data_IF_868970967726
#
_entry.id   IF_868970967726
#
_cell.length_a   1.000
_cell.length_b   1.000
_cell.length_c   1.000
_cell.angle_alpha   90.00
_cell.angle_beta   90.00
_cell.angle_gamma   90.00
#
_symmetry.space_group_name_H-M   'P 1'
#
loop_
_entity.id
_entity.type
_entity.pdbx_description
1 polymer ?
#
# COMPACT_ATOMS: atom_id res chain seq x y z
N UNK A 1 14.81 -26.88 -21.71
CA UNK A 1 14.46 -27.24 -23.11
C UNK A 1 13.95 -29.24 -22.80
N UNK A 2 12.88 -29.02 -22.85
CA UNK A 2 11.93 -30.36 -22.14
C UNK A 2 10.83 -29.98 -22.65
N UNK A 3 10.31 -30.36 -24.17
CA UNK A 3 8.81 -30.24 -24.66
C UNK A 3 7.87 -31.48 -23.77
N UNK A 4 7.00 -31.40 -23.13
CA UNK A 4 6.19 -32.53 -22.87
C UNK A 4 4.76 -31.85 -23.87
N UNK A 5 4.79 -33.32 -25.22
CA UNK A 5 4.00 -33.23 -26.58
C UNK A 5 2.12 -34.03 -25.30
N UNK A 6 1.48 -33.36 -26.10
CA UNK A 6 0.16 -33.28 -25.70
C UNK A 6 -0.32 -34.63 -25.41
N UNK A 7 -1.53 -34.37 -24.79
CA UNK A 7 -2.11 -35.77 -24.41
C UNK A 7 -3.65 -36.61 -25.46
N UNK A 8 -3.24 -37.55 -25.87
CA UNK A 8 -4.65 -38.63 -26.73
C UNK A 8 -5.58 -37.95 -26.89
N UNK A 9 -6.38 -37.60 -27.97
CA UNK A 9 -7.73 -37.98 -28.21
C UNK A 9 -7.80 -39.25 -28.13
N UNK A 10 -8.27 -39.85 -27.82
CA UNK A 10 -9.02 -41.11 -27.76
C UNK A 10 -10.36 -41.22 -28.34
N UNK A 11 -10.53 -41.64 -29.68
CA UNK A 11 -11.91 -41.63 -30.05
C UNK A 11 -12.15 -43.30 -30.10
N UNK A 12 -13.63 -43.60 -29.44
CA UNK A 12 -13.78 -45.29 -29.18
C UNK A 12 -15.19 -44.66 -30.19
N UNK A 13 -15.30 -45.39 -31.11
CA UNK A 13 -16.41 -45.84 -32.03
C UNK A 13 -17.51 -46.75 -31.35
N UNK A 14 -18.48 -46.45 -30.99
CA UNK A 14 -19.40 -47.31 -30.93
C UNK A 14 -20.50 -47.69 -31.53
N UNK A 15 -20.92 -48.83 -32.64
CA UNK A 15 -22.02 -49.06 -33.17
C UNK A 15 -23.31 -49.33 -32.68
N UNK A 16 -23.99 -47.94 -32.20
CA UNK A 16 -25.58 -48.11 -32.25
C UNK A 16 -25.72 -45.97 -32.38
N UNK A 17 -26.44 -46.44 -33.46
CA UNK A 17 -27.02 -44.79 -33.64
C UNK A 17 -27.99 -44.41 -32.30
N UNK A 18 -27.78 -43.22 -31.83
CA UNK A 18 -28.68 -42.49 -31.13
C UNK A 18 -27.89 -41.41 -30.74
N UNK A 19 -27.07 -39.86 -31.64
CA UNK A 19 -27.14 -38.84 -30.52
C UNK A 19 -27.93 -37.82 -29.99
N UNK A 20 -27.70 -38.42 -28.77
CA UNK A 20 -28.03 -37.62 -27.88
C UNK A 20 -26.80 -36.44 -27.37
N UNK A 21 -27.21 -34.81 -27.89
CA UNK A 21 -26.90 -33.64 -27.60
C UNK A 21 -26.94 -33.70 -25.96
N UNK A 22 -26.18 -33.54 -25.25
CA UNK A 22 -26.35 -33.50 -24.01
C UNK A 22 -25.64 -32.26 -23.73
N UNK A 23 -26.76 -31.09 -23.74
CA UNK A 23 -26.43 -29.46 -23.53
C UNK A 23 -25.91 -29.81 -22.09
N UNK A 24 -24.81 -29.77 -22.05
CA UNK A 24 -24.08 -29.41 -20.39
C UNK A 24 -23.78 -28.56 -20.45
N UNK A 25 -24.72 -27.39 -20.22
CA UNK A 25 -24.64 -26.13 -19.90
C UNK A 25 -23.90 -26.05 -18.57
N UNK A 26 -22.63 -26.45 -18.29
CA UNK A 26 -21.96 -26.22 -16.58
C UNK A 26 -22.41 -24.83 -16.31
N UNK A 27 -23.31 -24.04 -16.00
CA UNK A 27 -23.08 -22.91 -15.23
C UNK A 27 -22.53 -23.09 -13.51
N UNK A 28 -20.75 -22.73 -14.04
CA UNK A 28 -19.93 -23.12 -12.37
C UNK A 28 -20.43 -21.55 -12.19
N UNK A 29 -21.52 -21.15 -11.45
CA UNK A 29 -21.47 -19.99 -10.95
C UNK A 29 -20.47 -20.08 -9.55
N UNK A 30 -19.12 -19.56 -10.23
CA UNK A 30 -17.64 -19.57 -9.29
C UNK A 30 -18.18 -18.04 -8.33
N UNK A 31 -19.15 -18.05 -7.93
CA UNK A 31 -19.31 -16.97 -7.24
C UNK A 31 -18.70 -17.13 -5.67
N UNK A 32 -17.32 -16.81 -5.35
CA UNK A 32 -16.55 -17.44 -4.15
C UNK A 32 -17.75 -17.06 -3.13
N UNK A 33 -17.91 -17.30 -2.13
CA UNK A 33 -18.93 -16.92 -1.16
C UNK A 33 -18.17 -15.41 -0.17
N UNK A 34 -18.65 -14.58 -0.93
CA UNK A 34 -18.46 -13.18 0.15
C UNK A 34 -18.27 -13.54 1.81
N UNK A 35 -16.74 -13.11 2.26
CA UNK A 35 -16.56 -13.34 3.45
C UNK A 35 -17.33 -11.95 4.53
N UNK A 36 -17.43 -12.90 5.39
CA UNK A 36 -18.66 -12.01 6.59
C UNK A 36 -17.13 -11.29 7.94
N UNK A 37 -16.48 -12.41 7.58
CA UNK A 37 -14.98 -12.14 8.29
C UNK A 37 -14.05 -12.65 7.88
N UNK A 38 -12.76 -11.00 8.47
CA UNK A 38 -11.83 -11.03 7.76
C UNK A 38 -10.74 -11.40 9.52
N UNK A 39 -10.24 -12.97 9.17
CA UNK A 39 -9.36 -14.05 9.30
C UNK A 39 -7.81 -13.81 9.08
N UNK A 40 -7.26 -14.49 9.47
CA UNK A 40 -5.69 -14.38 9.57
C UNK A 40 -5.35 -15.34 8.03
N UNK A 41 -6.30 -16.06 7.42
CA UNK A 41 -6.17 -16.39 6.27
C UNK A 41 -6.95 -15.40 5.21
N UNK A 42 -7.57 -14.57 5.45
CA UNK A 42 -8.36 -13.28 4.84
C UNK A 42 -7.09 -12.52 4.51
N UNK A 43 -6.42 -12.45 5.50
CA UNK A 43 -5.20 -11.30 6.23
C UNK A 43 -4.25 -11.59 5.30
N UNK A 44 -3.87 -12.35 5.55
CA UNK A 44 -2.44 -13.11 4.54
C UNK A 44 -2.81 -13.23 2.92
N UNK A 45 -3.84 -13.69 2.73
CA UNK A 45 -3.94 -13.50 1.06
C UNK A 45 -4.51 -12.21 0.86
N UNK A 46 -5.13 -11.50 1.56
CA UNK A 46 -5.14 -10.11 0.74
C UNK A 46 -3.30 -9.22 1.19
N UNK A 47 -2.42 -9.44 1.72
CA UNK A 47 -1.28 -9.07 2.07
C UNK A 47 -0.52 -9.99 0.69
N UNK A 48 -0.71 -11.15 0.24
CA UNK A 48 0.01 -11.71 -0.62
C UNK A 48 -0.45 -11.43 -1.79
N UNK A 49 -1.83 -10.90 -2.51
CA UNK A 49 -2.64 -10.40 -3.30
C UNK A 49 -1.97 -9.06 -3.61
N UNK A 50 -1.97 -8.21 -2.50
CA UNK A 50 -1.68 -7.00 -2.78
C UNK A 50 -0.39 -6.60 -3.51
N UNK A 51 0.71 -7.34 -2.70
CA UNK A 51 1.70 -7.44 -3.07
C UNK A 51 2.76 -7.86 -4.66
N UNK A 52 1.47 -8.61 -4.71
CA UNK A 52 1.70 -9.97 -6.49
C UNK A 52 1.16 -8.34 -7.54
N UNK A 53 -0.10 -7.73 -6.50
CA UNK A 53 -0.62 -6.60 -7.79
C UNK A 53 0.29 -5.38 -7.75
N UNK A 54 0.90 -4.91 -6.85
CA UNK A 54 1.71 -3.64 -6.54
C UNK A 54 3.08 -4.20 -7.44
N UNK A 55 3.91 -5.59 -7.78
CA UNK A 55 4.92 -5.59 -8.23
C UNK A 55 4.34 -5.15 -10.21
N UNK A 56 3.20 -5.92 -10.21
CA UNK A 56 2.24 -5.46 -11.73
C UNK A 56 2.13 -4.29 -11.97
N UNK A 57 1.92 -3.47 -10.90
CA UNK A 57 2.01 -1.41 -11.33
C UNK A 57 3.00 -1.37 -10.99
N UNK A 58 3.74 -1.78 -10.44
CA UNK A 58 4.74 -0.64 -9.54
C UNK A 58 5.29 0.13 -10.98
N UNK A 59 5.75 -0.53 -12.01
CA UNK A 59 6.20 0.43 -13.12
C UNK A 59 5.28 1.73 -13.40
N UNK A 60 3.96 1.95 -13.69
CA UNK A 60 2.88 2.82 -13.66
C UNK A 60 2.78 3.39 -12.36
N UNK A 61 3.00 2.84 -11.34
CA UNK A 61 3.08 4.48 -9.83
C UNK A 61 4.65 4.83 -9.99
N UNK A 62 5.72 3.85 -10.69
CA UNK A 62 6.97 4.55 -10.70
C UNK A 62 6.58 5.83 -11.62
N UNK A 63 5.74 5.83 -12.46
CA UNK A 63 5.72 6.68 -13.76
C UNK A 63 4.65 8.22 -12.85
N UNK A 64 3.81 7.89 -11.68
CA UNK A 64 3.21 8.94 -10.90
C UNK A 64 4.43 10.04 -9.69
N UNK A 65 5.65 9.35 -9.67
CA UNK A 65 6.01 9.48 -8.54
C UNK A 65 6.97 10.66 -9.10
N UNK A 66 6.49 12.14 -8.83
CA UNK A 66 6.68 13.28 -9.12
C UNK A 66 7.38 14.20 -7.55
N UNK A 67 6.45 13.80 -6.50
CA UNK A 67 6.51 14.36 -4.88
C UNK A 67 6.65 13.28 -3.98
N UNK A 68 7.65 13.46 -2.58
CA UNK A 68 8.38 15.02 -2.76
C UNK A 68 9.45 15.05 -3.78
N UNK A 69 10.52 13.57 -4.10
CA UNK A 69 11.24 13.84 -4.68
C UNK A 69 11.21 13.20 -6.18
N UNK A 70 11.02 13.47 -7.35
CA UNK A 70 10.64 12.81 -8.50
C UNK A 70 12.17 11.43 -9.13
N UNK A 71 12.27 10.51 -8.58
CA UNK A 71 13.63 9.85 -8.21
C UNK A 71 12.46 8.43 -9.41
N UNK A 72 11.01 8.28 -9.49
CA UNK A 72 10.50 7.30 -9.63
C UNK A 72 10.60 5.74 -9.52
N UNK A 73 10.77 6.02 -8.07
CA UNK A 73 11.44 4.76 -7.30
C UNK A 73 9.82 3.83 -6.45
N UNK A 74 9.07 4.82 -6.20
CA UNK A 74 7.76 4.88 -5.65
C UNK A 74 7.32 3.21 -5.24
N UNK A 75 6.89 3.14 -6.51
CA UNK A 75 6.38 1.42 -7.09
C UNK A 75 7.00 0.84 -7.00
N UNK A 76 8.51 0.76 -6.77
CA UNK A 76 9.62 -0.60 -6.59
C UNK A 76 9.99 -0.89 -5.08
N UNK A 77 9.60 0.78 -4.55
CA UNK A 77 9.89 0.82 -3.17
C UNK A 77 8.42 -0.10 -2.71
N UNK A 78 7.49 0.25 -2.39
CA UNK A 78 6.73 -0.67 -1.97
C UNK A 78 6.72 -2.07 -2.01
N UNK A 79 7.15 -2.19 -3.46
CA UNK A 79 6.97 -3.95 -3.89
C UNK A 79 8.22 -4.24 -3.20
N UNK A 80 9.41 -3.98 -2.89
CA UNK A 80 10.54 -4.79 -2.31
C UNK A 80 9.96 -4.36 -1.08
N UNK A 81 9.38 -3.48 -0.38
CA UNK A 81 8.92 -3.55 1.51
C UNK A 81 7.80 -4.70 1.38
N UNK A 82 6.99 -4.79 0.57
CA UNK A 82 5.73 -5.69 0.39
C UNK A 82 6.33 -7.37 0.28
N UNK A 83 7.44 -7.00 -0.93
CA UNK A 83 8.26 -8.57 -0.64
C UNK A 83 8.80 -9.14 0.54
N UNK A 84 9.73 -8.44 1.72
CA UNK A 84 10.00 -8.32 3.10
C UNK A 84 8.79 -9.20 4.09
N UNK A 85 7.16 -8.84 3.74
CA UNK A 85 6.65 -8.77 4.50
C UNK A 85 6.20 -10.09 3.95
N UNK A 86 5.98 -10.61 2.89
CA UNK A 86 5.72 -11.80 2.41
C UNK A 86 6.93 -12.54 2.98
N UNK A 87 7.99 -12.59 2.62
CA UNK A 87 8.80 -13.65 2.70
C UNK A 87 8.78 -13.73 4.48
N UNK A 88 8.67 -12.64 5.34
CA UNK A 88 8.25 -12.99 7.03
C UNK A 88 7.01 -13.97 7.18
N UNK A 89 5.94 -13.61 6.52
CA UNK A 89 4.62 -14.64 6.62
C UNK A 89 5.40 -15.85 5.64
N UNK A 90 5.59 -16.20 5.18
CA UNK A 90 5.90 -17.76 4.83
C UNK A 90 6.42 -18.64 5.68
N UNK A 91 7.44 -18.05 6.89
CA UNK A 91 8.00 -18.40 7.82
C UNK A 91 6.83 -18.60 9.14
N UNK A 92 6.04 -17.65 9.28
CA UNK A 92 5.04 -17.41 10.46
C UNK A 92 3.81 -18.70 10.32
N UNK A 93 3.52 -18.92 12.08
CA UNK A 93 2.54 -19.70 11.93
C UNK A 93 0.94 -19.15 11.59
N UNK A 94 0.12 -19.77 10.86
CA UNK A 94 -1.01 -19.05 10.31
C UNK A 94 -2.20 -18.44 11.36
N UNK A 95 -2.10 -18.73 12.48
CA UNK A 95 -2.98 -17.82 13.20
C UNK A 95 -2.96 -16.43 13.27
N UNK A 96 -3.73 -16.14 14.04
CA UNK A 96 -4.14 -14.50 13.60
C UNK A 96 -2.84 -13.42 14.03
N UNK A 97 -2.42 -13.66 15.28
CA UNK A 97 -1.72 -12.53 16.25
C UNK A 97 0.26 -13.13 15.24
N UNK A 98 0.42 -14.47 15.39
CA UNK A 98 1.85 -14.59 14.62
C UNK A 98 1.83 -13.91 12.68
N UNK A 99 0.34 -13.91 12.22
CA UNK A 99 0.16 -13.62 10.87
C UNK A 99 0.34 -11.72 10.93
N UNK A 100 -0.08 -11.13 12.28
CA UNK A 100 -0.36 -9.70 12.68
C UNK A 100 1.42 -9.53 12.85
N UNK A 101 2.01 -10.27 13.61
CA UNK A 101 3.47 -10.10 14.31
C UNK A 101 4.75 -10.26 12.77
N UNK A 102 4.56 -10.98 11.85
CA UNK A 102 5.19 -10.91 10.85
C UNK A 102 5.10 -9.93 9.79
N UNK A 103 3.58 -9.71 9.46
CA UNK A 103 2.95 -8.32 8.68
C UNK A 103 4.01 -7.29 9.34
N UNK A 104 3.86 -6.64 10.70
CA UNK A 104 4.48 -5.86 11.59
C UNK A 104 6.23 -5.53 11.39
N UNK A 105 6.41 -7.02 11.73
CA UNK A 105 8.42 -6.70 11.57
C UNK A 105 8.47 -6.83 10.37
N UNK A 106 7.99 -7.64 9.43
CA UNK A 106 8.67 -7.51 7.76
C UNK A 106 8.59 -6.12 7.19
N UNK A 107 7.35 -5.60 7.31
CA UNK A 107 7.25 -4.14 6.84
C UNK A 107 8.02 -3.00 7.50
N UNK A 108 8.37 -3.22 9.09
CA UNK A 108 9.48 -2.72 9.31
C UNK A 108 10.78 -2.51 8.57
N UNK A 109 11.53 -3.92 8.90
CA UNK A 109 12.59 -4.12 8.67
C UNK A 109 12.61 -3.96 7.04
N UNK A 110 11.60 -4.42 6.43
CA UNK A 110 11.99 -4.40 4.50
C UNK A 110 11.36 -2.71 4.39
N UNK A 111 10.99 -1.86 5.15
CA UNK A 111 10.30 -0.60 4.86
C UNK A 111 12.01 0.15 3.79
N UNK A 112 11.70 0.50 2.42
CA UNK A 112 12.22 1.18 1.53
C UNK A 112 12.13 2.18 1.08
N UNK A 113 13.21 3.82 0.99
CA UNK A 113 12.43 4.74 1.05
C UNK A 113 11.25 5.63 1.46
N UNK A 114 10.74 6.35 1.25
CA UNK A 114 9.97 7.36 1.88
C UNK A 114 8.32 6.69 2.05
N UNK A 115 8.07 6.08 0.65
CA UNK A 115 7.06 5.29 0.77
C UNK A 115 7.23 4.38 1.36
N UNK A 116 8.34 3.06 1.43
CA UNK A 116 8.16 2.16 1.89
C UNK A 116 7.91 2.10 3.36
N UNK A 117 8.58 3.35 3.78
CA UNK A 117 8.19 3.26 5.31
C UNK A 117 7.13 4.02 5.93
N UNK A 118 6.54 4.77 5.01
CA UNK A 118 5.26 5.45 5.24
C UNK A 118 3.98 4.15 5.32
N UNK A 119 4.06 3.08 4.40
CA UNK A 119 3.69 2.00 3.76
C UNK A 119 3.66 0.74 5.25
N UNK A 120 4.92 0.85 5.44
CA UNK A 120 5.06 0.02 6.47
C UNK A 120 4.36 0.34 7.91
N UNK A 121 4.51 1.83 8.38
CA UNK A 121 3.15 2.10 9.11
C UNK A 121 2.02 1.87 9.21
N UNK A 122 1.30 1.99 8.14
CA UNK A 122 0.15 1.82 7.38
C UNK A 122 -0.26 0.63 8.01
N UNK A 123 0.78 -0.44 7.33
CA UNK A 123 0.47 -1.70 7.74
C UNK A 123 0.56 -2.30 9.06
N UNK A 124 1.30 -1.99 9.82
CA UNK A 124 1.52 -1.71 11.29
C UNK A 124 0.66 -1.78 11.73
N UNK A 125 -0.07 -0.23 11.65
CA UNK A 125 -1.15 0.37 12.41
C UNK A 125 -2.58 -0.71 12.20
N UNK A 126 -2.76 -1.02 11.21
CA UNK A 126 -3.84 -2.16 10.53
C UNK A 126 -3.21 -3.24 11.84
N UNK A 127 -2.52 -3.89 11.84
CA UNK A 127 -2.23 -5.15 12.04
C UNK A 127 -2.22 -4.99 13.78
N UNK A 128 -1.90 -3.97 14.45
CA UNK A 128 -1.67 -4.11 15.76
C UNK A 128 -3.19 -4.05 16.38
N UNK A 129 -4.00 -3.75 15.57
CA UNK A 129 -5.52 -3.10 16.09
C UNK A 129 -6.26 -4.25 15.27
N UNK A 130 -5.89 -5.47 14.63
CA UNK A 130 -6.63 -6.46 14.27
C UNK A 130 -6.05 -8.15 14.84
N UNK A 131 -4.80 -7.26 15.69
CA UNK A 131 -4.36 -9.11 16.68
C UNK A 131 -5.14 -9.55 17.32
N UNK A 132 -6.30 -8.67 17.89
CA UNK A 132 -7.25 -9.17 18.79
C UNK A 132 -8.03 -10.64 18.77
N UNK A 133 -8.15 -11.50 19.66
CA UNK A 133 -8.69 -13.05 19.00
C UNK A 133 -10.43 -12.90 18.29
N UNK A 134 -11.18 -11.77 18.67
CA UNK A 134 -12.02 -11.83 17.68
C UNK A 134 -11.96 -11.61 16.47
N UNK A 135 -12.65 -12.53 15.28
CA UNK A 135 -12.57 -12.47 14.32
C UNK A 135 -12.62 -11.16 13.28
N UNK A 136 -12.25 -10.24 12.33
CA UNK A 136 -12.67 -8.95 12.01
C UNK A 136 -13.94 -8.93 11.58
N UNK A 137 -14.83 -7.97 12.00
CA UNK A 137 -16.15 -7.66 11.62
C UNK A 137 -16.07 -6.07 10.82
N UNK A 138 -16.81 -6.14 9.79
CA UNK A 138 -16.77 -4.54 9.35
C UNK A 138 -16.04 -3.43 10.51
N UNK A 139 -16.60 -3.25 11.80
CA UNK A 139 -16.06 -2.60 12.71
C UNK A 139 -14.83 -2.36 12.67
N UNK A 140 -14.04 -3.69 13.20
CA UNK A 140 -12.78 -4.03 13.57
C UNK A 140 -12.24 -3.42 12.47
N UNK A 141 -12.11 -3.86 11.28
CA UNK A 141 -11.40 -3.87 10.22
C UNK A 141 -11.54 -1.89 9.93
N UNK A 142 -12.22 -1.12 9.89
CA UNK A 142 -12.95 -0.43 10.14
C UNK A 142 -11.96 0.52 11.31
N UNK A 143 -11.99 0.11 12.24
CA UNK A 143 -11.03 0.43 13.46
C UNK A 143 -9.44 0.78 13.06
N UNK A 144 -9.17 -0.59 12.51
CA UNK A 144 -8.30 -0.89 12.29
C UNK A 144 -7.00 0.19 10.67
N UNK A 145 -8.32 0.44 10.02
CA UNK A 145 -8.24 1.30 9.02
C UNK A 145 -8.12 2.76 9.43
N UNK A 146 -8.67 3.21 10.41
CA UNK A 146 -8.46 4.59 11.84
C UNK A 146 -7.23 4.35 12.07
N UNK A 147 -7.09 3.81 12.69
CA UNK A 147 -6.11 3.40 13.32
C UNK A 147 -4.01 3.56 12.19
N UNK A 148 -4.59 3.02 11.05
CA UNK A 148 -3.19 3.27 10.31
C UNK A 148 -3.12 4.32 9.69
N UNK A 149 -4.53 5.03 9.34
CA UNK A 149 -4.32 6.14 9.46
C UNK A 149 -3.79 7.60 9.92
N UNK A 150 -4.20 7.07 11.36
CA UNK A 150 -3.72 7.53 12.71
C UNK A 150 -1.95 7.49 12.97
N UNK A 151 -1.26 6.84 12.92
CA UNK A 151 -0.50 5.91 12.79
C UNK A 151 0.96 6.79 11.80
N UNK A 152 -0.01 6.54 10.59
CA UNK A 152 0.84 7.22 9.56
C UNK A 152 1.34 8.65 9.15
N UNK A 153 -0.14 9.12 9.64
CA UNK A 153 0.48 11.19 10.15
C UNK A 153 1.53 11.57 11.44
N UNK A 154 1.29 10.40 11.87
CA UNK A 154 2.20 10.47 13.76
C UNK A 154 3.88 10.31 12.78
N UNK A 155 3.77 9.29 12.52
CA UNK A 155 5.08 9.04 11.31
C UNK A 155 5.63 10.17 10.87
N UNK A 156 5.31 11.34 10.34
CA UNK A 156 5.95 12.07 9.29
C UNK A 156 6.17 13.59 10.09
N UNK A 157 7.18 14.03 9.85
CA UNK A 157 7.47 15.03 10.76
C UNK A 157 6.49 16.35 9.99
N UNK A 158 6.49 16.43 8.88
CA UNK A 158 5.80 17.80 7.98
C UNK A 158 4.33 16.84 7.40
N UNK A 159 3.57 16.09 8.11
CA UNK A 159 2.39 15.86 7.42
C UNK A 159 1.76 16.54 6.13
N UNK A 160 1.77 16.24 4.90
CA UNK A 160 1.29 17.11 3.95
C UNK A 160 -0.36 16.05 3.50
N UNK A 161 -1.38 17.38 2.78
CA UNK A 161 -2.65 16.64 2.07
C UNK A 161 -2.50 16.35 0.73
N UNK A 162 -3.04 16.44 0.15
CA UNK A 162 -2.93 15.53 -1.44
C UNK A 162 -1.65 14.33 -1.26
N UNK A 163 -1.11 13.81 -0.73
CA UNK A 163 -0.57 13.12 -0.79
C UNK A 163 -0.87 11.05 -0.36
N UNK A 164 -0.91 10.01 0.26
CA UNK A 164 -0.93 9.19 0.42
C UNK A 164 -1.47 9.22 1.58
N UNK A 165 -0.89 10.16 2.35
CA UNK A 165 -1.75 10.12 4.04
C UNK A 165 -3.23 10.93 3.57
N UNK A 166 -3.49 11.43 2.94
CA UNK A 166 -4.85 12.24 2.81
C UNK A 166 -6.42 10.71 2.22
N UNK A 167 -5.56 10.06 1.34
CA UNK A 167 -6.07 8.93 0.53
C UNK A 167 -6.26 7.61 1.72
N UNK A 168 -5.49 7.74 3.27
CA UNK A 168 -5.78 6.82 4.17
C UNK A 168 -6.62 7.77 4.88
N UNK A 169 -6.94 8.43 4.91
CA UNK A 169 -7.41 8.99 5.89
C UNK A 169 -8.93 9.35 5.31
N UNK A 170 -9.31 9.71 4.05
CA UNK A 170 -10.81 9.49 3.54
C UNK A 170 -10.88 7.92 3.06
N UNK A 171 -10.06 6.93 3.04
CA UNK A 171 -10.92 5.83 3.35
C UNK A 171 -11.42 5.39 4.50
N UNK A 172 -10.22 6.00 5.38
CA UNK A 172 -10.73 5.04 7.46
C UNK A 172 -12.00 5.84 7.65
N UNK A 173 -12.14 7.64 7.00
CA UNK A 173 -13.14 7.81 7.93
C UNK A 173 -14.47 7.12 6.99
N UNK A 174 -14.38 6.93 5.84
CA UNK A 174 -15.34 6.34 4.90
C UNK A 174 -16.02 5.14 5.25
N UNK A 175 -14.63 3.85 5.62
CA UNK A 175 -14.90 2.58 6.54
C UNK A 175 -15.39 3.09 7.50
N UNK A 176 -15.24 4.05 8.94
CA UNK A 176 -15.92 4.51 10.06
C UNK A 176 -17.59 4.57 9.81
N UNK A 177 -18.11 5.62 9.15
CA UNK A 177 -19.12 5.69 9.01
C UNK A 177 -20.16 4.51 8.47
N UNK A 178 -19.49 3.99 7.45
CA UNK A 178 -20.30 2.56 7.03
C UNK A 178 -20.34 1.84 7.66
N UNK A 179 -18.92 1.14 8.47
CA UNK A 179 -19.27 0.15 9.75
C UNK A 179 -20.20 0.73 11.00
N UNK A 180 -20.34 2.18 11.35
CA UNK A 180 -21.03 2.89 12.34
C UNK A 180 -22.68 2.55 11.77
N UNK A 181 -22.66 2.59 10.64
CA UNK A 181 -24.20 2.54 9.72
C UNK A 181 -24.35 0.95 9.73
N UNK A 182 -23.99 -0.07 10.23
CA UNK A 182 -24.02 -1.47 10.44
C UNK A 182 -23.78 -1.79 9.08
N UNK A 183 -22.89 -1.40 8.16
CA UNK A 183 -22.79 -2.18 6.69
C UNK A 183 -21.90 -3.13 7.02
N UNK A 184 -21.91 -4.53 6.16
CA UNK A 184 -21.22 -5.66 6.28
C UNK A 184 -19.71 -5.74 5.57
N UNK A 185 -19.09 -6.19 5.91
CA UNK A 185 -17.33 -6.12 5.28
C UNK A 185 -17.37 -5.56 3.71
N UNK A 186 -17.72 -6.40 3.15
CA UNK A 186 -17.68 -5.85 1.64
C UNK A 186 -18.26 -4.81 1.46
N UNK A 187 -19.67 -4.66 1.70
CA UNK A 187 -20.28 -3.05 1.52
C UNK A 187 -19.47 -1.65 2.56
N UNK A 188 -18.69 -2.32 3.42
CA UNK A 188 -18.08 -1.00 4.03
C UNK A 188 -16.60 -1.23 3.32
N UNK A 189 -15.94 -2.11 3.10
CA UNK A 189 -14.57 -1.68 2.18
C UNK A 189 -15.39 -1.26 0.69
N UNK A 190 -16.41 -1.65 -0.09
CA UNK A 190 -16.80 -0.65 -1.21
C UNK A 190 -16.77 0.46 -1.11
N UNK A 191 -17.29 0.97 -0.08
CA UNK A 191 -17.85 2.52 0.71
C UNK A 191 -15.82 3.32 1.16
N UNK A 192 -15.51 2.17 1.36
CA UNK A 192 -13.83 2.97 1.72
C UNK A 192 -12.81 3.05 0.57
N UNK A 193 -13.24 2.02 -0.20
CA UNK A 193 -12.58 2.19 -1.16
C UNK A 193 -12.91 3.30 -2.65
N UNK A 194 -14.46 3.52 -2.38
CA UNK A 194 -14.85 4.29 -3.29
C UNK A 194 -14.27 5.81 -2.98
N UNK A 195 -14.43 5.77 -1.62
CA UNK A 195 -13.93 7.63 -0.70
C UNK A 195 -11.99 7.27 -1.14
N UNK A 196 -11.58 6.39 -0.94
CA UNK A 196 -10.10 6.65 -1.21
C UNK A 196 -9.70 6.65 -2.52
N UNK A 197 -10.76 6.18 -3.58
CA UNK A 197 -10.58 6.58 -5.05
C UNK A 197 -10.84 8.53 -5.56
N UNK A 198 -11.91 8.47 -4.56
CA UNK A 198 -12.33 10.12 -4.89
C UNK A 198 -11.46 11.08 -4.35
N UNK A 199 -10.49 10.33 -2.86
CA UNK A 199 -9.33 11.26 -2.39
C UNK A 199 -8.29 11.51 -3.50
N UNK A 200 -8.17 10.34 -3.88
CA UNK A 200 -6.91 9.67 -4.79
C UNK A 200 -6.84 11.13 -5.99
N UNK A 201 -8.25 10.58 -6.41
CA UNK A 201 -8.62 11.59 -7.67
C UNK A 201 -7.93 13.02 -7.24
N UNK A 202 -8.47 13.68 -5.92
CA UNK A 202 -8.62 14.76 -5.83
C UNK A 202 -7.73 15.62 -5.49
N UNK A 203 -6.03 14.27 -5.06
CA UNK A 203 -4.88 15.08 -4.65
C UNK A 203 -4.28 16.21 -5.58
N UNK A 204 -4.23 16.00 -6.93
CA UNK A 204 -4.23 17.44 -7.51
C UNK A 204 -4.64 18.60 -7.33
N UNK A 205 -5.47 18.49 -6.70
CA UNK A 205 -6.38 20.00 -6.90
C UNK A 205 -5.88 20.58 -5.33
N UNK A 206 -5.05 19.55 -4.22
CA UNK A 206 -4.49 19.76 -3.16
C UNK A 206 -3.07 19.77 -2.83
N UNK A 207 -2.25 19.51 -3.82
CA UNK A 207 -0.82 19.59 -3.89
C UNK A 207 -0.67 19.98 -5.58
N UNK A 208 0.13 21.28 -5.32
CA UNK A 208 0.31 21.99 -6.78
C UNK A 208 0.81 21.29 -7.62
N UNK A 209 2.30 20.71 -7.11
CA UNK A 209 3.19 19.79 -8.07
C UNK A 209 2.95 18.53 -8.50
N UNK A 210 1.36 18.08 -8.21
CA UNK A 210 0.79 16.83 -8.80
C UNK A 210 0.16 17.02 -10.16
N UNK A 211 -0.94 18.70 -9.62
CA UNK A 211 -1.61 19.29 -10.42
C UNK A 211 -0.82 19.42 -12.03
N UNK A 212 0.66 20.28 -11.20
CA UNK A 212 1.54 20.90 -12.97
C UNK A 212 1.81 19.33 -13.58
N UNK A 213 2.36 18.14 -13.23
CA UNK A 213 2.72 16.88 -13.73
C UNK A 213 1.17 16.45 -13.95
N UNK A 214 0.51 17.00 -13.90
CA UNK A 214 -1.16 16.28 -14.22
C UNK A 214 -1.29 14.36 -13.63
N UNK A 215 -0.82 14.06 -12.88
CA UNK A 215 -0.74 12.93 -11.92
C UNK A 215 -1.16 12.80 -10.56
N UNK A 216 -1.72 12.43 -10.36
CA UNK A 216 -2.30 11.63 -8.58
C UNK A 216 -0.66 11.32 -8.01
N UNK A 217 -1.03 11.72 -6.55
CA UNK A 217 -0.30 10.82 -5.67
C UNK A 217 0.42 9.36 -5.96
N UNK A 218 1.37 8.95 -5.80
CA UNK A 218 2.18 7.84 -6.12
C UNK A 218 1.85 6.99 -5.30
N UNK A 219 2.02 7.22 -4.01
CA UNK A 219 2.09 6.20 -3.02
C UNK A 219 0.33 5.58 -2.18
N UNK A 220 -0.46 7.21 -2.78
CA UNK A 220 -1.89 7.05 -2.55
C UNK A 220 -2.95 5.96 -3.86
N UNK A 221 -1.70 5.84 -5.39
CA UNK A 221 -2.40 4.74 -6.16
C UNK A 221 -2.01 3.43 -5.51
N UNK A 222 -0.66 3.38 -5.26
CA UNK A 222 -0.16 1.93 -4.42
C UNK A 222 -1.37 1.86 -2.89
N UNK A 223 -1.16 2.41 -2.25
CA UNK A 223 -2.52 2.01 -1.56
C UNK A 223 -3.83 1.68 -1.96
N UNK A 224 -4.22 2.28 -3.06
CA UNK A 224 -5.67 1.42 -3.48
C UNK A 224 -5.61 0.16 -3.74
N UNK A 225 -4.30 -0.47 -4.53
CA UNK A 225 -4.29 -1.56 -4.40
C UNK A 225 -4.29 -2.46 -3.60
N UNK A 226 -3.88 -2.00 -2.24
CA UNK A 226 -4.55 -2.70 -0.61
C UNK A 226 -6.08 -2.98 -0.45
N UNK A 227 -6.63 -1.61 -0.92
CA UNK A 227 -8.72 -1.89 -0.72
C UNK A 227 -8.81 -3.08 -2.17
N UNK A 228 -8.18 -2.86 -3.24
CA UNK A 228 -8.74 -3.98 -4.40
C UNK A 228 -8.69 -5.14 -4.15
N UNK A 229 -7.00 -5.48 -3.72
CA UNK A 229 -6.63 -6.42 -3.27
C UNK A 229 -8.05 -7.06 -1.89
N UNK A 230 -8.00 -6.18 -0.87
CA UNK A 230 -8.96 -6.55 0.16
C UNK A 230 -10.50 -6.99 -0.01
N UNK A 231 -10.99 -6.39 -1.00
CA UNK A 231 -12.33 -6.89 -1.86
C UNK A 231 -12.10 -8.27 -3.00
N UNK A 232 -11.34 -7.85 -3.56
CA UNK A 232 -10.78 -9.10 -4.50
C UNK A 232 -11.17 -10.60 -3.44
N UNK A 233 -10.64 -10.48 -2.47
CA UNK A 233 -10.36 -11.87 -1.29
C UNK A 233 -11.48 -11.44 -0.59
N UNK A 234 -12.38 -10.62 -0.21
CA UNK A 234 -13.69 -10.42 0.44
C UNK A 234 -14.75 -10.84 -0.34
N UNK A 235 -14.67 -10.32 -1.24
CA UNK A 235 -15.94 -10.47 -2.34
C UNK A 235 -15.49 -10.88 -3.94
N UNK A 236 -14.22 -11.43 -3.87
CA UNK A 236 -14.34 -12.29 -5.17
C UNK A 236 -14.16 -11.28 -6.46
N UNK A 237 -13.96 -9.75 -6.62
CA UNK A 237 -13.80 -8.55 -7.30
C UNK A 237 -12.64 -8.72 -8.20
N UNK A 238 -12.29 -8.71 -9.54
CA UNK A 238 -11.51 -8.64 -10.28
C UNK A 238 -10.72 -8.00 -10.05
N UNK A 239 -9.24 -7.50 -9.93
CA UNK A 239 -7.99 -6.98 -9.57
C UNK A 239 -8.00 -5.87 -10.89
N UNK A 240 -7.50 -4.72 -10.80
CA UNK A 240 -7.36 -4.05 -11.87
C UNK A 240 -5.99 -4.32 -12.88
N UNK A 241 -6.24 -4.03 -13.89
CA UNK A 241 -5.38 -4.24 -14.49
C UNK A 241 -4.38 -3.51 -14.76
N UNK A 242 -2.95 -3.02 -14.60
CA UNK A 242 -1.63 -2.27 -14.86
C UNK A 242 -2.39 -1.12 -16.29
N UNK A 243 -2.26 0.16 -15.40
CA UNK A 243 -2.46 1.40 -16.73
C UNK A 243 -1.71 1.24 -17.79
N UNK A 244 -2.05 1.43 -18.99
CA UNK A 244 -0.83 1.59 -19.90
C UNK A 244 -0.40 3.25 -19.96
N UNK A 245 -1.24 3.78 -19.31
CA UNK A 245 -0.65 5.26 -18.95
C UNK A 245 0.92 6.00 -19.31
N UNK A 246 0.86 6.90 -20.52
CA UNK A 246 2.46 7.73 -20.10
C UNK A 246 2.69 8.08 -18.68
N UNK A 247 3.47 7.80 -18.64
CA UNK A 247 3.93 9.38 -17.20
C UNK A 247 3.73 10.59 -17.88
N UNK A 248 4.04 11.65 -16.99
CA UNK A 248 3.92 13.43 -16.99
C UNK A 248 5.44 13.10 -18.44
N UNK A 249 4.48 14.37 -19.23
CA UNK A 249 5.41 15.02 -20.21
C UNK A 249 6.47 15.71 -20.04
N UNK A 250 8.08 15.37 -21.04
CA UNK A 250 8.66 16.58 -20.21
C UNK A 250 8.80 17.83 -20.07
N UNK A 251 7.77 19.02 -20.70
CA UNK A 251 6.99 19.91 -20.76
C UNK A 251 6.33 20.20 -19.03
N UNK A 252 5.81 19.15 -18.40
CA UNK A 252 5.07 19.09 -17.23
C UNK A 252 6.31 18.72 -15.64
N UNK A 253 7.39 18.07 -16.43
CA UNK A 253 8.39 17.69 -15.10
C UNK A 253 9.28 19.24 -15.09
N UNK A 254 9.09 19.90 -16.37
CA UNK A 254 10.21 21.28 -16.27
C UNK A 254 9.27 22.20 -15.40
N UNK A 255 8.26 22.38 -15.60
CA UNK A 255 7.30 22.79 -15.25
C UNK A 255 6.79 22.77 -13.38
N UNK A 256 7.39 21.17 -12.80
CA UNK A 256 7.50 21.06 -11.49
C UNK A 256 8.53 21.15 -10.85
N UNK A 257 9.67 21.05 -11.82
CA UNK A 257 11.46 21.53 -11.52
C UNK A 257 11.26 23.17 -11.03
N UNK A 258 10.30 24.34 -11.97
CA UNK A 258 11.05 25.74 -11.84
C UNK A 258 9.70 25.80 -10.56
N UNK A 259 8.62 24.97 -10.49
CA UNK A 259 7.65 25.48 -8.92
C UNK A 259 8.85 25.27 -7.99
N UNK A 260 9.16 24.52 -7.60
CA UNK A 260 10.36 24.21 -6.81
C UNK A 260 11.57 25.30 -6.26
N UNK A 261 12.02 25.89 -7.52
CA UNK A 261 12.95 26.80 -7.52
C UNK A 261 12.21 28.49 -7.03
N UNK A 262 10.61 28.34 -7.04
CA UNK A 262 10.35 29.90 -6.85
C UNK A 262 9.42 29.58 -5.37
N UNK A 263 9.30 28.54 -4.63
CA UNK A 263 8.83 28.82 -3.29
C UNK A 263 9.83 29.33 -2.42
N UNK A 264 10.89 29.42 -2.13
CA UNK A 264 12.35 29.72 -1.49
C UNK A 264 12.05 29.04 0.13
N UNK A 265 11.87 27.67 -0.02
CA UNK A 265 11.86 26.83 1.00
C UNK A 265 12.97 25.42 0.23
N UNK A 266 13.67 25.08 1.02
CA UNK A 266 14.90 24.09 0.71
C UNK A 266 13.70 22.93 0.06
N UNK A 267 14.23 22.98 -1.17
CA UNK A 267 13.29 22.28 -2.46
C UNK A 267 14.09 20.50 -1.44
N UNK A 268 13.07 19.73 -1.47
CA UNK A 268 13.68 18.48 -1.11
C UNK A 268 14.52 17.83 -2.20
N UNK A 269 13.98 18.34 -3.29
CA UNK A 269 14.50 17.49 -5.03
C UNK A 269 16.30 18.00 -4.66
N UNK A 270 16.61 19.35 -4.20
CA UNK A 270 18.31 19.60 -4.06
C UNK A 270 18.67 18.88 -2.92
N UNK A 271 17.93 18.13 -1.97
CA UNK A 271 18.81 17.10 -1.08
C UNK A 271 19.25 16.32 -1.64
N UNK A 272 20.84 15.82 -2.11
CA UNK A 272 21.25 14.93 -2.94
C UNK A 272 21.48 13.71 -2.10
N UNK A 273 21.29 13.67 -0.97
CA UNK A 273 21.69 11.98 -0.22
C UNK A 273 20.30 11.64 0.59
N UNK A 274 19.96 10.01 0.39
CA UNK A 274 19.08 10.15 1.53
C UNK A 274 19.85 8.94 2.44
N UNK A 275 19.36 9.41 3.86
CA UNK A 275 20.09 8.64 4.59
C UNK A 275 18.97 7.93 5.79
N UNK A 276 19.00 6.27 5.32
CA UNK A 276 18.15 5.31 5.95
C UNK A 276 18.70 4.77 7.36
N UNK A 277 18.17 4.52 8.29
CA UNK A 277 19.29 3.09 9.10
C UNK A 277 17.91 2.91 10.20
N UNK A 278 17.79 1.91 10.53
CA UNK A 278 17.32 1.43 11.87
C UNK A 278 18.03 1.32 13.28
N UNK A 279 17.16 2.64 14.21
CA UNK A 279 17.61 3.02 15.47
C UNK A 279 17.25 2.11 16.40
N UNK A 280 17.85 2.04 17.40
CA UNK A 280 17.34 1.35 18.31
C UNK A 280 17.44 2.84 19.42
N UNK A 281 15.78 3.41 19.92
CA UNK A 281 15.89 3.77 20.86
C UNK A 281 14.80 4.12 21.81
N UNK A 282 14.68 4.52 22.87
CA UNK A 282 13.24 4.68 23.66
C UNK A 282 12.24 5.26 23.07
N UNK A 283 11.13 4.76 23.21
CA UNK A 283 9.79 5.57 22.47
C UNK A 283 9.72 6.71 22.60
N UNK A 284 9.87 7.16 24.16
CA UNK A 284 9.92 8.52 24.24
C UNK A 284 10.22 9.80 23.77
N UNK A 285 11.82 9.43 23.08
CA UNK A 285 12.69 10.21 22.91
C UNK A 285 12.61 9.99 21.05
N UNK A 286 11.63 9.08 20.32
CA UNK A 286 11.39 8.97 19.09
C UNK A 286 10.85 10.54 18.29
N UNK A 287 10.14 11.17 19.23
CA UNK A 287 9.85 12.58 18.57
C UNK A 287 10.84 13.13 18.53
N UNK A 288 11.71 13.45 19.60
CA UNK A 288 12.66 14.38 19.67
C UNK A 288 13.63 13.95 18.79
N UNK A 289 14.37 12.96 18.11
CA UNK A 289 14.89 12.58 17.27
C UNK A 289 14.27 13.30 16.19
N UNK A 290 13.36 12.34 15.82
CA UNK A 290 12.66 13.29 14.66
C UNK A 290 12.82 14.57 14.21
N UNK A 291 12.43 15.62 15.44
CA UNK A 291 12.33 17.08 15.86
C UNK A 291 14.16 17.67 15.38
N UNK A 292 15.26 17.03 15.95
CA UNK A 292 16.42 17.28 15.81
C UNK A 292 16.75 17.03 13.98
N UNK A 293 16.25 16.11 13.66
CA UNK A 293 16.26 15.63 11.74
C UNK A 293 15.77 17.06 11.26
N UNK A 294 14.66 17.18 11.58
CA UNK A 294 13.70 18.41 10.94
C UNK A 294 14.92 19.89 10.81
N UNK A 295 16.30 19.63 11.69
CA UNK A 295 16.71 20.86 11.47
C UNK A 295 18.31 20.57 10.21
N UNK A 296 18.09 19.75 10.02
CA UNK A 296 19.25 19.21 8.91
C UNK A 296 18.69 18.26 7.46
N UNK A 297 17.25 18.00 7.72
CA UNK A 297 16.67 17.75 6.13
C UNK A 297 15.77 17.94 6.45
N UNK A 298 15.34 16.74 5.49
CA UNK A 298 13.23 17.15 4.91
C UNK A 298 13.16 16.05 4.41
N UNK A 299 11.81 15.90 4.20
CA UNK A 299 10.76 14.22 3.96
C UNK A 299 11.55 13.49 5.03
N UNK A 300 10.97 13.73 6.27
CA UNK A 300 11.43 12.90 7.11
C UNK A 300 10.59 11.93 7.57
N UNK A 301 11.09 10.68 7.81
CA UNK A 301 10.30 9.82 8.02
C UNK A 301 10.26 9.11 9.01
N UNK A 302 10.01 8.57 10.40
CA UNK A 302 10.19 7.70 11.06
C UNK A 302 9.20 7.00 11.84
N UNK A 303 9.44 5.36 11.86
CA UNK A 303 8.34 4.67 12.06
C UNK A 303 8.88 3.15 12.67
N UNK A 304 8.11 3.17 14.09
CA UNK A 304 8.52 1.94 14.70
C UNK A 304 8.19 2.17 15.99
N UNK A 305 8.30 1.17 16.88
CA UNK A 305 7.72 1.33 18.43
C UNK A 305 8.54 0.12 19.35
N UNK A 306 8.01 -0.10 20.45
CA UNK A 306 9.15 -1.34 21.21
C UNK A 306 10.70 -1.25 21.07
N UNK A 307 10.95 -0.01 21.16
CA UNK A 307 12.20 0.20 21.36
C UNK A 307 13.43 0.46 19.51
N UNK A 308 12.86 -0.40 18.56
CA UNK A 308 13.00 -0.22 16.84
C UNK A 308 12.08 0.80 16.15
N UNK A 309 12.80 1.95 15.56
CA UNK A 309 12.93 2.22 14.74
C UNK A 309 13.28 2.00 13.44
N UNK A 310 12.83 2.60 12.08
CA UNK A 310 13.45 2.78 10.86
C UNK A 310 13.03 4.59 10.37
N UNK A 311 14.14 4.71 10.17
CA UNK A 311 14.61 6.41 10.25
C UNK A 311 14.94 6.58 8.65
N UNK A 312 13.77 7.53 8.23
CA UNK A 312 14.31 8.20 6.58
C UNK A 312 14.50 9.38 7.16
N UNK A 313 15.50 10.45 6.32
CA UNK A 313 15.54 11.79 5.94
C UNK A 313 16.55 12.13 4.69
N UNK A 314 15.90 12.89 3.88
CA UNK A 314 16.68 13.54 2.74
C UNK A 314 17.78 14.63 3.47
N UNK A 315 18.86 14.80 2.89
CA UNK A 315 19.73 16.03 3.31
C UNK A 315 20.85 16.12 2.38
N UNK A 316 21.98 17.22 2.57
CA UNK A 316 22.78 17.70 2.25
C UNK A 316 23.92 17.34 3.23
N UNK A 317 23.69 16.98 4.46
CA UNK A 317 24.64 16.49 5.58
C UNK A 317 24.14 15.33 6.01
N UNK A 318 25.31 14.22 5.91
CA UNK A 318 25.11 12.98 6.03
C UNK A 318 25.52 12.86 7.59
N UNK A 319 27.02 13.63 7.79
CA UNK A 319 27.51 13.44 9.09
C UNK A 319 26.33 14.02 10.65
N UNK A 320 26.01 14.95 10.09
CA UNK A 320 24.91 15.40 10.92
C UNK A 320 23.62 14.50 11.42
N UNK A 321 22.94 13.72 10.34
CA UNK A 321 22.20 12.67 9.86
C UNK A 321 22.20 11.72 11.05
N UNK A 322 23.91 11.27 11.06
CA UNK A 322 24.11 10.31 11.98
C UNK A 322 24.31 10.84 13.41
N UNK A 323 25.11 11.90 13.55
CA UNK A 323 25.14 12.41 14.70
C UNK A 323 24.74 12.72 15.92
N UNK A 324 22.62 13.13 15.17
CA UNK A 324 21.46 13.63 15.57
C UNK A 324 21.45 12.62 17.08
#
# INVERSE_FOLDING_TARGET
MEVIRGRDCTVSVGINGAVSVFSGANQYDLSMPVLEVFGAEALRDTVITFRDTMKRHAAGINLLNVYPVPDGDTGTNMSRTLDAVVTELEGADHALEPTCEAISHGSLMGARGNSGVILSQILRGLVTTLRTTTPGSATKVAAALKAASVASYEAVLKPIEGTILTVVRETADAAQRAASDGATLAAMLHVARAAGRKALANTPEQLPVLKDAGVVDAGGAGFMLLMDAALHVVDGEPLPEPSEATGPSQEQLEAVSHRASLSGEVDVSELRYEVMFLLNIEDAKSKEFMQAWGKIGDSIVVVGGDGLYNCHVHTNDIGAAIEA
#
